data_IF_198736934577
#
_entry.id   IF_198736934577
#
_cell.length_a   1.000
_cell.length_b   1.000
_cell.length_c   1.000
_cell.angle_alpha   90.00
_cell.angle_beta   90.00
_cell.angle_gamma   90.00
#
_symmetry.space_group_name_H-M   'P 1'
#
loop_
_entity.id
_entity.type
_entity.pdbx_description
1 polymer ?
#
# COMPACT_ATOMS: atom_id res chain seq x y z
N UNK A 1 51.14 27.29 -23.79
CA UNK A 1 49.61 27.21 -23.16
C UNK A 1 49.97 28.00 -21.17
N UNK A 2 48.92 29.06 -20.85
CA UNK A 2 49.18 29.58 -20.11
C UNK A 2 48.19 28.44 -18.66
N UNK A 3 49.41 27.93 -17.82
CA UNK A 3 48.45 27.44 -17.01
C UNK A 3 47.67 27.94 -15.85
N UNK A 4 46.29 27.32 -15.62
CA UNK A 4 45.31 28.07 -15.23
C UNK A 4 45.04 27.59 -13.80
N UNK A 5 44.90 28.55 -12.40
CA UNK A 5 45.03 28.23 -11.35
C UNK A 5 43.60 27.98 -10.91
N UNK A 6 43.31 26.82 -10.30
CA UNK A 6 41.84 26.43 -10.11
C UNK A 6 41.67 25.94 -8.63
N UNK A 7 40.42 26.54 -8.00
CA UNK A 7 40.11 26.29 -6.64
C UNK A 7 38.83 25.21 -6.82
N UNK A 8 38.61 24.14 -6.31
CA UNK A 8 37.83 23.57 -5.79
C UNK A 8 36.67 23.84 -4.52
N UNK A 9 35.44 23.80 -4.69
CA UNK A 9 34.56 24.14 -3.45
C UNK A 9 33.29 22.98 -3.91
N UNK A 10 32.87 22.70 -2.71
CA UNK A 10 31.76 21.44 -2.32
C UNK A 10 30.60 22.92 -1.53
N UNK A 11 29.48 22.44 -2.53
CA UNK A 11 28.19 23.31 -2.29
C UNK A 11 26.87 22.15 -2.08
N UNK A 12 26.40 22.34 -1.50
CA UNK A 12 25.20 21.44 -0.95
C UNK A 12 24.06 21.58 -2.10
N UNK A 13 23.38 20.46 -2.64
CA UNK A 13 23.04 20.94 -3.27
C UNK A 13 20.62 21.22 -3.13
N UNK A 14 20.51 21.71 -4.03
CA UNK A 14 19.22 21.89 -3.69
C UNK A 14 18.74 23.56 -2.64
N UNK A 15 20.30 24.33 -2.50
CA UNK A 15 20.27 25.25 -1.53
C UNK A 15 20.28 26.30 -1.93
N UNK A 16 19.40 26.79 -2.92
CA UNK A 16 18.78 28.02 -3.48
C UNK A 16 20.03 28.78 -4.44
N UNK A 17 21.46 28.14 -4.36
CA UNK A 17 22.54 28.83 -5.08
C UNK A 17 22.37 29.40 -6.85
N UNK A 18 22.01 30.17 -7.40
CA UNK A 18 21.86 30.30 -8.35
C UNK A 18 22.50 29.63 -10.04
N UNK A 19 23.97 29.68 -9.31
CA UNK A 19 24.45 29.24 -10.52
C UNK A 19 24.70 27.74 -10.35
N UNK A 20 24.33 26.79 -8.81
CA UNK A 20 24.41 25.32 -8.99
C UNK A 20 22.60 24.67 -9.20
N UNK A 21 21.97 25.98 -8.89
CA UNK A 21 20.35 25.20 -9.75
C UNK A 21 20.59 25.40 -11.24
N UNK A 22 20.92 26.39 -12.03
CA UNK A 22 20.99 27.02 -13.44
C UNK A 22 21.97 25.69 -14.09
N UNK A 23 22.96 24.78 -12.94
CA UNK A 23 23.77 24.16 -13.63
C UNK A 23 23.03 22.31 -13.51
N UNK A 24 22.59 22.51 -12.55
CA UNK A 24 21.46 20.98 -12.26
C UNK A 24 20.02 21.26 -12.90
N UNK A 25 19.43 22.37 -13.52
CA UNK A 25 18.37 22.60 -14.55
C UNK A 25 19.00 22.80 -15.72
N UNK A 26 20.69 22.92 -16.38
CA UNK A 26 21.15 22.47 -17.55
C UNK A 26 21.18 20.89 -17.67
N UNK A 27 21.99 20.29 -16.78
CA UNK A 27 22.06 18.94 -16.16
C UNK A 27 20.71 18.00 -16.90
N UNK A 28 20.04 18.69 -16.29
CA UNK A 28 18.39 17.80 -16.22
C UNK A 28 18.00 17.89 -17.82
N UNK A 29 18.50 18.80 -18.08
CA UNK A 29 17.97 19.42 -20.01
C UNK A 29 18.46 18.27 -20.46
N UNK A 30 20.22 18.63 -20.30
CA UNK A 30 21.31 17.73 -20.74
C UNK A 30 20.39 15.74 -20.95
N UNK A 31 20.09 15.52 -20.02
CA UNK A 31 19.63 14.25 -20.07
C UNK A 31 18.13 13.89 -20.58
N UNK A 32 17.56 14.93 -20.89
CA UNK A 32 16.27 14.33 -21.73
C UNK A 32 16.35 14.08 -23.24
N UNK A 33 17.97 14.88 -23.48
CA UNK A 33 17.96 14.41 -24.86
C UNK A 33 18.84 13.06 -25.53
N UNK A 34 18.83 13.16 -26.66
CA UNK A 34 19.22 11.70 -27.42
C UNK A 34 20.35 11.49 -26.86
N UNK A 35 20.87 10.30 -26.11
CA UNK A 35 22.61 9.60 -26.09
C UNK A 35 22.51 8.58 -26.83
N UNK A 36 22.02 8.39 -28.39
CA UNK A 36 22.21 7.30 -28.34
C UNK A 36 23.92 6.50 -28.97
N UNK A 37 25.32 7.71 -29.00
CA UNK A 37 26.56 7.42 -29.29
C UNK A 37 26.90 7.45 -28.20
N UNK A 38 26.39 7.08 -27.01
CA UNK A 38 26.93 6.31 -25.54
C UNK A 38 26.84 5.37 -25.09
N UNK A 39 27.41 4.02 -25.17
CA UNK A 39 27.25 2.82 -24.52
C UNK A 39 26.92 3.30 -22.96
N UNK A 40 25.83 2.50 -22.97
CA UNK A 40 25.17 2.57 -21.59
C UNK A 40 26.16 1.15 -20.74
N UNK A 41 26.85 1.29 -19.59
CA UNK A 41 27.33 0.64 -19.10
C UNK A 41 26.31 -0.36 -18.37
N UNK A 42 26.61 -1.70 -18.16
CA UNK A 42 26.02 -2.81 -18.03
C UNK A 42 25.41 -2.73 -16.85
N UNK A 43 26.17 -1.95 -15.53
CA UNK A 43 25.40 -1.52 -13.81
C UNK A 43 24.02 -0.58 -14.47
N UNK A 44 24.34 0.40 -15.22
CA UNK A 44 22.89 1.67 -15.55
C UNK A 44 21.83 1.05 -16.38
N UNK A 45 22.07 -0.12 -17.32
CA UNK A 45 21.29 -1.14 -18.21
C UNK A 45 20.52 -1.88 -16.53
N UNK A 46 21.44 -2.83 -16.35
CA UNK A 46 20.27 -3.50 -15.06
C UNK A 46 19.79 -2.66 -13.92
N UNK A 47 20.44 -1.38 -13.67
CA UNK A 47 19.20 -0.95 -12.93
C UNK A 47 17.84 -0.34 -13.61
N UNK A 48 18.39 0.27 -15.01
CA UNK A 48 17.31 0.56 -15.67
C UNK A 48 16.12 -0.63 -16.12
N UNK A 49 16.52 -1.76 -16.46
CA UNK A 49 15.42 -2.85 -16.37
C UNK A 49 14.94 -3.44 -14.83
N UNK A 50 15.41 -3.49 -14.03
CA UNK A 50 15.41 -3.55 -12.81
C UNK A 50 14.16 -2.67 -12.42
N UNK A 51 14.40 -1.20 -12.55
CA UNK A 51 13.29 -0.22 -12.22
C UNK A 51 12.10 -0.38 -13.02
N UNK A 52 12.31 -1.01 -14.50
CA UNK A 52 11.17 -1.25 -15.46
C UNK A 52 10.63 -2.42 -15.43
N UNK A 53 11.06 -3.45 -14.68
CA UNK A 53 10.34 -4.59 -14.16
C UNK A 53 9.53 -4.47 -13.09
N UNK A 54 10.50 -3.52 -11.76
CA UNK A 54 9.44 -3.39 -10.53
C UNK A 54 8.07 -2.53 -11.37
N UNK A 55 8.41 -1.36 -12.05
CA UNK A 55 6.73 -0.65 -12.58
C UNK A 55 6.12 -1.64 -13.01
N UNK A 56 6.30 -2.61 -14.01
CA UNK A 56 5.27 -3.29 -14.60
C UNK A 56 4.88 -4.74 -13.56
N UNK A 57 5.19 -5.06 -12.73
CA UNK A 57 4.91 -5.60 -11.07
C UNK A 57 4.13 -5.03 -10.81
N UNK A 58 4.33 -3.50 -10.50
CA UNK A 58 3.56 -2.96 -9.51
C UNK A 58 2.11 -2.34 -9.99
N UNK A 59 2.11 -2.09 -11.48
CA UNK A 59 1.08 -1.63 -12.46
C UNK A 59 0.34 -3.15 -12.53
N UNK A 60 1.03 -3.72 -12.72
CA UNK A 60 -0.12 -5.65 -12.88
C UNK A 60 -0.65 -5.69 -11.37
N UNK A 61 -0.24 -5.26 -10.30
CA UNK A 61 -0.22 -5.32 -9.23
C UNK A 61 -1.30 -4.99 -8.33
N UNK A 62 -1.24 -2.98 -9.24
CA UNK A 62 -2.46 -2.07 -8.89
C UNK A 62 -3.73 -2.38 -9.75
N UNK A 63 -3.10 -3.19 -11.22
CA UNK A 63 -4.62 -3.36 -12.21
C UNK A 63 -5.52 -4.46 -11.36
N UNK A 64 -4.88 -5.36 -10.96
CA UNK A 64 -5.11 -7.04 -10.04
C UNK A 64 -5.79 -6.79 -8.62
N UNK A 65 -5.12 -5.60 -7.78
CA UNK A 65 -5.75 -5.72 -6.40
C UNK A 65 -6.57 -4.80 -5.89
N UNK A 66 -7.73 -5.32 -5.35
CA UNK A 66 -9.57 -4.65 -5.43
C UNK A 66 -8.92 -2.84 -4.24
N UNK A 67 -7.82 -3.09 -3.57
CA UNK A 67 -7.23 -1.72 -3.15
C UNK A 67 -6.10 -1.68 -3.37
N UNK A 68 -5.54 -0.74 -3.85
CA UNK A 68 -4.12 -0.59 -4.23
C UNK A 68 -3.12 -0.34 -4.00
N UNK A 69 -3.61 1.02 -3.13
CA UNK A 69 -3.08 2.08 -2.19
C UNK A 69 -3.22 1.50 -0.77
N UNK A 70 -1.79 1.45 -0.06
CA UNK A 70 -1.45 0.46 1.37
C UNK A 70 -3.25 1.67 2.17
N UNK A 71 -3.32 0.79 2.91
CA UNK A 71 -3.85 1.40 4.35
C UNK A 71 -3.49 1.92 5.32
N UNK A 72 -3.56 3.35 5.72
CA UNK A 72 -2.83 4.20 6.47
C UNK A 72 -2.31 3.56 7.64
N UNK A 73 -1.22 4.04 8.27
CA UNK A 73 -1.01 3.39 9.47
C UNK A 73 -0.25 1.51 9.43
N UNK A 74 -1.15 1.15 8.33
CA UNK A 74 -0.45 -0.21 8.46
C UNK A 74 0.81 -1.47 8.80
N UNK A 75 1.90 -0.21 8.80
CA UNK A 75 3.21 -0.55 9.34
C UNK A 75 3.41 -0.31 10.79
N UNK A 76 2.58 0.43 11.28
CA UNK A 76 2.80 0.45 12.59
C UNK A 76 1.91 -0.40 13.39
N UNK A 77 1.20 -1.62 13.23
CA UNK A 77 0.82 -2.79 13.38
C UNK A 77 1.57 -3.70 14.37
N UNK A 78 1.07 -4.37 15.18
CA UNK A 78 2.29 -5.85 15.29
C UNK A 78 1.62 -6.97 13.87
N UNK A 79 2.58 -8.09 14.44
CA UNK A 79 2.39 -8.75 13.02
C UNK A 79 1.12 -9.27 12.88
N UNK A 80 0.14 -9.56 13.52
CA UNK A 80 -0.92 -10.43 13.62
C UNK A 80 -2.07 -9.29 12.87
N UNK A 81 -2.14 -8.00 13.51
CA UNK A 81 -2.88 -7.46 13.05
C UNK A 81 -2.85 -6.79 11.47
N UNK A 82 -1.63 -6.64 10.94
CA UNK A 82 -0.92 -6.51 9.61
C UNK A 82 -1.52 -7.28 8.90
N UNK A 83 -1.00 -9.29 9.30
CA UNK A 83 -1.55 -9.62 8.38
C UNK A 83 -3.04 -10.07 8.19
N UNK A 84 -3.75 -9.90 9.18
CA UNK A 84 -5.26 -9.35 8.91
C UNK A 84 -5.85 -8.54 8.12
N UNK A 85 -5.68 -7.32 8.45
CA UNK A 85 -5.72 -6.15 7.03
C UNK A 85 -5.15 -6.40 6.12
N UNK A 86 -4.44 -7.16 5.39
CA UNK A 86 -3.71 -7.69 4.44
C UNK A 86 -4.69 -8.70 3.61
N UNK A 87 -5.04 -9.97 4.36
CA UNK A 87 -6.05 -10.56 4.03
C UNK A 87 -7.38 -10.49 3.80
N UNK A 88 -7.48 -9.09 4.36
CA UNK A 88 -8.95 -8.62 4.16
C UNK A 88 -9.00 -7.82 2.84
N UNK A 89 -8.15 -7.02 2.84
CA UNK A 89 -7.61 -6.32 1.50
C UNK A 89 -7.78 -7.24 -0.12
N UNK A 90 -7.64 -8.80 0.03
CA UNK A 90 -7.18 -9.49 -0.92
C UNK A 90 -8.88 -10.52 -0.57
N UNK A 91 -9.45 -10.10 0.82
CA UNK A 91 -11.12 -11.29 0.28
C UNK A 91 -10.41 -12.78 1.04
N UNK A 92 -9.36 -12.78 1.36
CA UNK A 92 -8.83 -14.15 1.88
C UNK A 92 -8.98 -14.62 3.39
N UNK A 93 -9.00 -13.38 4.28
CA UNK A 93 -8.82 -13.55 5.91
C UNK A 93 -9.80 -14.63 6.30
N UNK A 94 -9.06 -15.62 7.33
CA UNK A 94 -9.92 -16.85 7.85
C UNK A 94 -10.47 -15.96 9.13
N UNK A 95 -11.07 -14.62 9.14
CA UNK A 95 -12.27 -13.78 9.60
C UNK A 95 -13.52 -14.48 9.29
N UNK A 96 -13.51 -14.61 7.76
CA UNK A 96 -15.12 -14.79 7.28
C UNK A 96 -15.26 -15.98 6.98
N UNK A 97 -16.64 -16.82 6.79
CA UNK A 97 -16.93 -18.21 7.06
C UNK A 97 -16.56 -18.70 5.08
N UNK A 98 -16.70 -16.90 4.38
CA UNK A 98 -16.41 -18.00 3.14
C UNK A 98 -15.11 -18.59 2.61
N UNK A 99 -13.61 -17.91 3.55
CA UNK A 99 -12.47 -18.17 3.45
C UNK A 99 -12.45 -19.54 4.41
N UNK A 100 -13.04 -19.18 5.09
CA UNK A 100 -12.97 -20.94 6.37
C UNK A 100 -13.34 -21.85 5.63
N UNK A 101 -14.84 -22.02 5.04
CA UNK A 101 -15.65 -22.78 4.10
C UNK A 101 -14.36 -23.31 2.92
N UNK A 102 -13.91 -23.05 2.24
CA UNK A 102 -12.92 -22.82 1.13
C UNK A 102 -11.51 -23.14 1.71
N UNK A 103 -11.36 -23.38 2.92
CA UNK A 103 -10.48 -23.87 3.15
C UNK A 103 -10.33 -25.45 4.10
N UNK A 104 -12.00 -25.45 4.14
CA UNK A 104 -12.34 -26.99 4.78
C UNK A 104 -12.49 -26.74 6.51
N UNK A 105 -12.24 -25.38 6.75
CA UNK A 105 -11.91 -25.24 8.28
C UNK A 105 -13.78 -24.93 8.60
N UNK A 106 -14.49 -25.21 8.39
CA UNK A 106 -16.02 -25.11 8.33
C UNK A 106 -17.22 -26.03 7.14
N UNK A 107 -17.69 -25.73 8.04
CA UNK A 107 -19.28 -26.89 6.99
C UNK A 107 -19.80 -25.99 6.05
N UNK A 108 -19.85 -24.38 6.67
CA UNK A 108 -20.45 -23.78 5.80
C UNK A 108 -19.79 -22.40 6.13
N UNK A 109 -20.14 -21.38 4.97
CA UNK A 109 -19.76 -19.78 4.58
C UNK A 109 -20.32 -18.65 5.53
N UNK A 110 -21.91 -19.44 6.49
CA UNK A 110 -22.59 -18.70 6.83
C UNK A 110 -22.31 -17.71 7.78
N UNK A 111 -22.12 -16.71 8.11
CA UNK A 111 -21.88 -15.66 8.94
C UNK A 111 -22.31 -15.96 10.22
N UNK A 112 -22.07 -16.55 11.66
CA UNK A 112 -21.78 -16.81 12.78
C UNK A 112 -23.21 -15.41 13.35
N UNK A 113 -22.78 -14.64 13.52
CA UNK A 113 -23.69 -13.24 14.12
C UNK A 113 -24.96 -13.39 12.91
N UNK A 114 -25.26 -13.49 11.60
CA UNK A 114 -26.89 -13.17 11.06
C UNK A 114 -26.98 -14.25 10.18
N UNK A 115 -25.96 -15.53 10.30
CA UNK A 115 -27.03 -16.51 8.97
C UNK A 115 -26.69 -15.87 7.52
N UNK A 116 -26.36 -15.04 6.96
CA UNK A 116 -25.85 -14.57 5.81
C UNK A 116 -24.83 -15.03 5.09
N UNK A 117 -24.30 -15.18 3.92
CA UNK A 117 -23.04 -15.71 3.38
C UNK A 117 -21.87 -14.72 3.76
N UNK A 118 -21.13 -14.88 4.22
CA UNK A 118 -20.01 -14.26 5.24
C UNK A 118 -18.65 -14.25 4.42
N UNK A 119 -18.85 -12.84 3.80
CA UNK A 119 -17.52 -12.78 2.76
C UNK A 119 -16.90 -11.34 4.09
N UNK A 120 -15.76 -10.91 3.01
CA UNK A 120 -14.92 -9.48 3.20
C UNK A 120 -15.89 -8.26 3.13
N UNK A 121 -16.67 -7.98 1.91
CA UNK A 121 -18.02 -7.22 2.42
C UNK A 121 -19.20 -7.03 3.08
N UNK A 122 -19.81 -8.38 3.43
CA UNK A 122 -20.55 -8.86 4.26
C UNK A 122 -20.04 -8.79 5.61
N UNK A 123 -18.92 -8.73 5.76
CA UNK A 123 -18.14 -7.92 7.09
C UNK A 123 -18.04 -6.58 7.50
N UNK A 124 -17.63 -6.28 6.56
CA UNK A 124 -17.25 -4.69 6.70
C UNK A 124 -18.00 -3.57 6.41
N UNK A 125 -19.02 -3.85 5.23
CA UNK A 125 -20.29 -3.28 5.00
C UNK A 125 -21.63 -3.54 5.55
N UNK A 126 -22.16 -4.98 5.38
CA UNK A 126 -23.57 -5.01 5.06
C UNK A 126 -24.26 -5.81 6.35
N UNK A 127 -23.30 -6.65 7.16
CA UNK A 127 -23.51 -7.27 8.10
C UNK A 127 -24.64 -6.48 9.15
N UNK A 128 -25.97 -6.98 9.06
CA UNK A 128 -26.37 -5.69 10.33
C UNK A 128 -25.91 -6.18 11.88
N UNK A 129 -25.71 -7.27 12.21
CA UNK A 129 -24.92 -7.48 13.66
C UNK A 129 -23.93 -6.74 14.35
N UNK A 130 -23.26 -5.75 13.03
CA UNK A 130 -22.33 -4.50 12.97
C UNK A 130 -22.58 -3.49 12.89
N UNK A 131 -23.72 -3.53 12.61
CA UNK A 131 -24.08 -1.75 11.73
C UNK A 131 -23.91 -0.57 13.09
N UNK A 132 -24.06 -0.83 13.98
CA UNK A 132 -23.63 0.25 15.13
C UNK A 132 -22.03 0.49 15.01
N UNK A 133 -21.63 -0.68 15.34
CA UNK A 133 -19.69 -0.24 15.62
C UNK A 133 -19.20 0.18 14.06
N UNK A 134 -19.98 -0.48 12.64
CA UNK A 134 -19.26 0.03 11.47
C UNK A 134 -19.44 1.95 11.43
N UNK A 135 -20.91 2.13 11.86
CA UNK A 135 -21.57 3.53 11.65
C UNK A 135 -21.10 4.31 12.62
N UNK A 136 -20.65 3.97 13.62
CA UNK A 136 -19.66 4.84 14.05
C UNK A 136 -18.01 5.01 13.73
N UNK A 137 -17.63 4.54 13.48
CA UNK A 137 -16.18 4.79 12.67
C UNK A 137 -16.22 5.18 10.97
N UNK A 138 -16.90 4.74 10.62
CA UNK A 138 -16.68 5.02 9.39
C UNK A 138 -18.16 5.75 8.47
N UNK A 139 -19.75 6.01 9.85
CA UNK A 139 -20.60 6.48 8.89
C UNK A 139 -21.75 5.38 8.26
N UNK A 140 -22.97 5.80 7.32
CA UNK A 140 -23.64 4.88 6.90
C UNK A 140 -23.48 4.24 5.79
N UNK A 141 -23.34 3.02 5.53
CA UNK A 141 -22.93 2.50 4.34
C UNK A 141 -21.54 2.34 3.57
N UNK A 142 -20.56 2.36 4.51
CA UNK A 142 -19.13 2.67 4.22
C UNK A 142 -19.11 1.81 3.06
N UNK A 143 -18.22 2.03 1.98
CA UNK A 143 -17.55 1.20 0.88
C UNK A 143 -16.26 0.61 1.26
N UNK A 144 -15.53 -0.68 0.48
CA UNK A 144 -14.54 -0.96 1.19
C UNK A 144 -13.38 -0.13 0.71
N UNK A 145 -13.39 0.36 -0.57
CA UNK A 145 -12.38 1.76 -0.83
C UNK A 145 -12.05 3.02 0.67
N UNK A 146 -13.09 3.26 0.90
CA UNK A 146 -13.31 4.22 2.04
C UNK A 146 -12.62 3.64 3.46
N UNK A 147 -13.11 2.59 3.68
CA UNK A 147 -12.96 1.69 5.17
C UNK A 147 -11.39 1.68 4.88
N UNK A 148 -10.81 0.83 3.73
CA UNK A 148 -9.18 0.57 3.76
C UNK A 148 -8.41 1.67 3.63
N UNK A 149 -8.96 3.26 3.39
CA UNK A 149 -8.31 4.60 3.08
C UNK A 149 -8.12 4.90 4.24
N UNK A 150 -8.64 4.58 5.78
CA UNK A 150 -8.73 4.93 7.02
C UNK A 150 -7.36 4.34 7.44
N UNK A 151 -7.01 4.90 8.93
CA UNK A 151 -6.51 4.38 9.50
C UNK A 151 -6.66 2.95 9.84
N UNK A 152 -5.54 2.07 10.28
CA UNK A 152 -5.63 0.34 9.70
C UNK A 152 -6.25 0.10 11.10
N UNK A 153 -5.87 0.97 12.00
CA UNK A 153 -6.01 0.78 13.94
C UNK A 153 -7.87 0.81 13.68
N UNK A 154 -8.58 1.44 12.84
CA UNK A 154 -9.94 1.49 13.14
C UNK A 154 -10.60 0.32 12.30
N UNK A 155 -9.92 -0.61 11.63
CA UNK A 155 -10.58 -1.33 11.44
C UNK A 155 -9.90 -2.80 11.89
N UNK A 156 -8.94 -3.03 12.95
CA UNK A 156 -8.53 -3.63 14.33
C UNK A 156 -9.86 -3.62 14.76
N UNK A 157 -9.83 -2.44 15.74
CA UNK A 157 -10.59 -2.22 16.28
C UNK A 157 -12.28 -2.45 16.67
N UNK A 158 -12.06 -2.02 15.30
CA UNK A 158 -13.60 -2.46 14.58
C UNK A 158 -13.89 -4.27 14.88
N UNK A 159 -12.76 -4.88 14.54
CA UNK A 159 -12.57 -6.52 14.70
C UNK A 159 -12.77 -7.06 15.70
N UNK A 160 -12.15 -6.12 16.57
CA UNK A 160 -12.15 -6.45 18.24
C UNK A 160 -13.50 -6.26 19.01
N UNK A 161 -14.21 -4.81 18.32
CA UNK A 161 -14.98 -4.65 18.47
C UNK A 161 -16.47 -5.86 18.42
N UNK A 162 -16.48 -6.15 17.48
CA UNK A 162 -17.16 -7.17 16.82
C UNK A 162 -17.14 -8.37 16.76
N UNK A 163 -15.77 -8.77 18.03
CA UNK A 163 -15.81 -10.05 18.42
C UNK A 163 -15.19 -11.04 17.28
N UNK A 164 -14.98 -10.11 16.17
CA UNK A 164 -14.60 -11.11 15.14
C UNK A 164 -12.71 -11.04 15.03
N UNK A 165 -11.91 -10.25 15.79
CA UNK A 165 -10.66 -10.60 16.20
C UNK A 165 -10.82 -10.80 17.46
N UNK A 166 -10.02 -11.29 18.78
CA UNK A 166 -9.75 -11.48 19.95
C UNK A 166 -8.73 -10.08 20.44
N UNK A 167 -8.66 -9.23 21.58
CA UNK A 167 -8.03 -8.01 22.04
C UNK A 167 -6.76 -9.07 22.45
N UNK A 168 -5.78 -8.73 22.02
CA UNK A 168 -4.30 -9.25 22.09
C UNK A 168 -4.09 -8.66 23.63
N UNK A 169 -3.64 -9.32 24.46
CA UNK A 169 -3.77 -8.75 25.85
C UNK A 169 -2.36 -7.89 25.66
N UNK A 170 -2.57 -6.86 26.56
CA UNK A 170 -1.75 -5.86 27.17
C UNK A 170 -0.32 -6.44 27.58
#
# INVERSE_FOLDING_TARGET
MADIETFYEWVPGHAGLPENEEADRLAAIGSSRRQDQIPVDLWSARAAVARRARAMCDARARRSHPHPDPTPGHDGLDRRASVTVAQLRVGCSPLTGDTRHRLGLAESDACVDCGEPDSVPHLLMDCPAHQGPRTRRWGPLPTLGEIFSTEADLIVDFLVETGRAPRDPA
#
